data_IF_242387253386
#
_entry.id   IF_242387253386
#
_cell.length_a   1.000
_cell.length_b   1.000
_cell.length_c   1.000
_cell.angle_alpha   90.00
_cell.angle_beta   90.00
_cell.angle_gamma   90.00
#
_symmetry.space_group_name_H-M   'P 1'
#
loop_
_entity.id
_entity.type
_entity.pdbx_description
1 polymer ?
#
# COMPACT_ATOMS: atom_id res chain seq x y z
N UNK A 1 6.93 9.70 -20.20
CA UNK A 1 7.20 9.33 -19.04
C UNK A 1 8.17 8.10 -18.80
N UNK A 2 9.35 7.70 -18.23
CA UNK A 2 10.21 6.42 -18.27
C UNK A 2 9.34 5.73 -17.07
N UNK A 3 9.87 4.32 -17.56
CA UNK A 3 8.42 3.48 -17.33
C UNK A 3 9.43 3.13 -15.58
N UNK A 4 10.96 3.01 -15.84
CA UNK A 4 11.75 2.89 -14.99
C UNK A 4 11.60 3.32 -13.58
N UNK A 5 11.55 5.06 -13.74
CA UNK A 5 10.77 6.04 -13.06
C UNK A 5 9.48 5.64 -12.22
N UNK A 6 8.77 5.35 -13.15
CA UNK A 6 7.07 4.47 -12.63
C UNK A 6 7.54 3.62 -11.70
N UNK A 7 8.36 2.79 -11.95
CA UNK A 7 8.53 1.13 -11.26
C UNK A 7 9.18 1.53 -10.06
N UNK A 8 10.33 2.35 -10.19
CA UNK A 8 10.91 3.22 -8.93
C UNK A 8 10.47 3.72 -7.47
N UNK A 9 9.23 4.85 -8.35
CA UNK A 9 8.25 5.61 -7.96
C UNK A 9 7.42 4.26 -6.85
N UNK A 10 6.82 3.28 -7.46
CA UNK A 10 6.37 2.33 -7.36
C UNK A 10 6.75 1.22 -5.69
N UNK A 11 8.09 0.98 -6.13
CA UNK A 11 9.12 0.54 -5.25
C UNK A 11 8.91 1.06 -3.69
N UNK A 12 9.09 2.36 -3.94
CA UNK A 12 9.41 3.37 -2.18
C UNK A 12 7.84 3.67 -1.88
N UNK A 13 7.11 3.83 -3.07
CA UNK A 13 5.56 3.85 -2.09
C UNK A 13 5.19 2.26 -1.60
N UNK A 14 5.32 1.27 -1.91
CA UNK A 14 4.63 0.09 -1.65
C UNK A 14 5.65 -0.15 -0.26
N UNK A 15 6.80 0.45 -0.19
CA UNK A 15 7.80 0.61 1.42
C UNK A 15 7.38 1.18 2.52
N UNK A 16 6.64 2.52 2.03
CA UNK A 16 5.85 3.39 2.66
C UNK A 16 4.22 2.98 3.20
N UNK A 17 3.90 1.76 2.27
CA UNK A 17 2.53 1.45 2.42
C UNK A 17 2.66 -0.17 3.48
N UNK A 18 3.74 -0.53 2.90
CA UNK A 18 4.10 -2.03 3.97
C UNK A 18 4.10 -1.44 5.78
N UNK A 19 4.86 -0.38 5.59
CA UNK A 19 5.28 0.23 7.38
C UNK A 19 4.36 0.59 7.73
N UNK A 20 2.97 1.47 6.90
CA UNK A 20 1.88 1.47 7.51
C UNK A 20 0.97 0.78 7.78
N UNK A 21 0.96 -0.17 6.98
CA UNK A 21 0.08 -1.85 7.17
C UNK A 21 0.92 -2.17 8.58
N UNK A 22 1.86 -2.47 8.75
CA UNK A 22 2.33 -3.23 9.82
C UNK A 22 2.30 -2.57 10.94
N UNK A 23 2.61 -1.74 10.91
CA UNK A 23 2.57 -0.62 12.32
C UNK A 23 0.76 -0.90 12.65
N UNK A 24 -0.19 -0.29 11.72
CA UNK A 24 -1.66 -0.61 11.98
C UNK A 24 -1.75 -2.06 12.33
N UNK A 25 -1.24 -2.98 12.10
CA UNK A 25 -1.68 -4.07 12.25
C UNK A 25 -1.37 -4.83 13.60
N UNK A 26 -0.05 -3.92 13.89
CA UNK A 26 0.84 -4.27 15.59
C UNK A 26 -0.41 -3.36 16.53
N UNK A 27 -0.98 -2.46 16.10
CA UNK A 27 -1.81 -1.45 16.85
C UNK A 27 -2.98 -2.19 17.13
N UNK A 28 -3.76 -3.01 15.88
CA UNK A 28 -4.69 -3.21 16.44
C UNK A 28 -4.66 -4.42 17.15
N UNK A 29 -3.80 -5.47 17.52
CA UNK A 29 -3.50 -6.40 18.82
C UNK A 29 -3.35 -5.81 20.07
N UNK A 30 -3.54 -4.36 19.91
CA UNK A 30 -3.20 -4.11 21.34
C UNK A 30 -4.91 -3.56 22.03
N UNK A 31 -5.12 -3.52 22.80
CA UNK A 31 -6.17 -2.75 23.67
C UNK A 31 -6.07 -1.09 23.90
N UNK A 32 -7.35 -0.99 23.35
CA UNK A 32 -7.36 0.71 22.90
C UNK A 32 -8.96 1.02 23.16
N UNK A 33 -8.95 2.63 23.43
CA UNK A 33 -10.22 2.95 23.49
C UNK A 33 -11.13 3.01 22.05
N UNK A 34 -12.29 2.66 22.37
CA UNK A 34 -12.96 2.62 20.60
C UNK A 34 -12.53 3.28 19.57
N UNK A 35 -12.86 4.71 20.01
CA UNK A 35 -12.48 5.39 18.79
C UNK A 35 -10.85 5.57 18.15
N UNK A 36 -10.22 5.19 19.01
CA UNK A 36 -8.72 5.26 18.61
C UNK A 36 -8.71 3.92 17.52
N UNK A 37 -9.55 2.90 18.10
CA UNK A 37 -9.65 1.23 16.93
C UNK A 37 -10.10 1.47 16.00
N UNK A 38 -11.03 2.30 16.06
CA UNK A 38 -12.14 2.67 14.91
C UNK A 38 -10.93 3.25 14.13
N UNK A 39 -10.01 4.34 14.30
CA UNK A 39 -9.02 4.95 13.62
C UNK A 39 -8.04 4.63 12.88
N UNK A 40 -7.64 3.54 13.52
CA UNK A 40 -6.44 2.34 13.09
C UNK A 40 -7.10 1.69 12.40
N UNK A 41 -8.32 1.06 12.37
CA UNK A 41 -9.02 0.51 10.97
C UNK A 41 -9.17 1.48 9.78
N UNK A 42 -9.10 2.02 9.69
CA UNK A 42 -9.77 3.46 9.08
C UNK A 42 -8.23 3.22 8.12
N UNK A 43 -7.02 3.70 8.88
CA UNK A 43 -5.87 3.98 8.74
C UNK A 43 -5.39 2.14 7.85
N UNK A 44 -5.80 0.99 8.76
CA UNK A 44 -5.73 -0.17 7.69
C UNK A 44 -5.94 -0.55 6.38
N UNK A 45 -7.19 -0.06 6.42
CA UNK A 45 -8.08 -0.17 5.20
C UNK A 45 -7.50 0.58 4.04
N UNK A 46 -7.27 1.79 3.98
CA UNK A 46 -6.45 2.98 3.19
C UNK A 46 -5.05 2.09 3.05
N UNK A 47 -4.47 1.77 3.69
CA UNK A 47 -3.29 1.52 3.18
C UNK A 47 -3.10 0.02 2.49
N UNK A 48 -4.25 -0.84 3.08
CA UNK A 48 -4.72 -1.83 1.86
C UNK A 48 -4.80 -1.27 0.56
N UNK A 49 -6.33 -0.36 0.39
CA UNK A 49 -6.13 -0.05 -0.87
C UNK A 49 -5.50 0.52 -1.70
N UNK A 50 -4.31 1.34 -0.99
CA UNK A 50 -3.50 1.80 -1.43
C UNK A 50 -2.32 0.53 -2.26
N UNK A 51 -1.91 -0.07 -1.37
CA UNK A 51 -1.34 -1.55 -1.61
C UNK A 51 -1.87 -2.05 -2.94
N UNK A 52 -2.87 -2.66 -2.72
CA UNK A 52 -3.80 -2.83 -4.19
C UNK A 52 -3.87 -1.74 -5.27
N UNK A 53 -3.84 -0.75 -5.22
CA UNK A 53 -3.73 0.16 -6.23
C UNK A 53 -2.01 0.14 -6.83
N UNK A 54 -1.22 0.05 -6.28
CA UNK A 54 0.10 0.00 -6.48
C UNK A 54 0.57 -1.13 -6.83
N UNK A 55 -0.26 -2.34 -7.07
CA UNK A 55 -0.03 -3.85 -7.62
C UNK A 55 -0.65 -3.91 -8.70
N UNK A 56 -1.94 -3.39 -8.70
CA UNK A 56 -2.62 -2.63 -10.16
C UNK A 56 -1.83 -2.52 -10.97
N UNK A 57 -1.60 -1.18 -11.02
CA UNK A 57 -0.43 0.05 -11.63
C UNK A 57 0.73 -0.77 -12.53
N UNK A 58 1.63 -1.61 -11.15
CA UNK A 58 2.68 -2.63 -11.83
C UNK A 58 2.30 -3.80 -12.30
N UNK A 59 1.21 -4.04 -12.54
CA UNK A 59 1.18 -5.40 -13.42
C UNK A 59 0.19 -4.73 -14.83
N UNK A 60 0.41 -3.67 -15.15
CA UNK A 60 -0.50 -2.83 -15.93
C UNK A 60 0.67 -2.33 -16.93
N UNK A 61 1.98 -2.32 -16.32
CA UNK A 61 3.48 -2.01 -16.53
C UNK A 61 4.15 -2.94 -16.72
N UNK A 62 3.52 -4.34 -16.49
CA UNK A 62 4.33 -5.48 -16.78
C UNK A 62 3.59 -5.83 -18.30
N UNK A 63 2.37 -6.16 -18.29
CA UNK A 63 1.84 -6.51 -19.47
C UNK A 63 1.68 -5.78 -20.68
N UNK A 64 1.81 -4.46 -20.42
CA UNK A 64 2.47 -3.37 -21.76
C UNK A 64 3.94 -3.94 -22.08
N UNK A 65 4.46 -4.07 -21.25
CA UNK A 65 5.70 -4.08 -21.57
C UNK A 65 6.22 -6.12 -22.49
N UNK A 66 5.21 -6.97 -22.25
CA UNK A 66 5.39 -8.65 -23.23
C UNK A 66 4.32 -7.77 -24.17
N UNK A 67 3.53 -6.75 -24.65
CA UNK A 67 2.90 -6.67 -25.91
C UNK A 67 3.81 -5.56 -26.68
N UNK A 68 4.71 -5.09 -26.84
CA UNK A 68 5.57 -4.43 -27.82
C UNK A 68 6.68 -5.14 -28.01
#
# INVERSE_FOLDING_TARGET
MDINIVRHCLHELNNYITGILGYSQLLAKKEMPEDIKTMVEKINLAANKAADAAKKILAEIHNNNERG
#
